data_IF_817018333567
#
_entry.id   IF_817018333567
#
_cell.length_a   1.000
_cell.length_b   1.000
_cell.length_c   1.000
_cell.angle_alpha   90.00
_cell.angle_beta   90.00
_cell.angle_gamma   90.00
#
_symmetry.space_group_name_H-M   'P 1'
#
loop_
_entity.id
_entity.type
_entity.pdbx_description
1 polymer ?
#
# COMPACT_ATOMS: atom_id res chain seq x y z
N UNK A 1 6.89 5.70 19.14
CA UNK A 1 6.17 4.26 19.23
C UNK A 1 6.46 4.30 17.85
N UNK A 2 6.95 3.15 17.17
CA UNK A 2 6.90 2.82 15.84
C UNK A 2 5.83 1.82 15.66
N UNK A 3 4.72 2.27 14.84
CA UNK A 3 3.56 1.69 14.91
C UNK A 3 3.43 0.52 13.78
N UNK A 4 3.84 -0.54 14.01
CA UNK A 4 4.01 -1.58 13.07
C UNK A 4 2.77 -2.76 12.57
N UNK A 5 2.28 -1.92 11.35
CA UNK A 5 1.09 -2.19 10.40
C UNK A 5 1.49 -3.26 9.35
N UNK A 6 0.28 -4.20 9.23
CA UNK A 6 0.80 -5.66 8.34
C UNK A 6 -0.57 -5.76 7.84
N UNK A 7 -0.85 -5.95 6.56
CA UNK A 7 -1.99 -5.95 5.74
C UNK A 7 -1.66 -6.50 5.18
N UNK A 8 -2.49 -8.01 4.81
CA UNK A 8 -2.93 -8.37 2.97
C UNK A 8 -4.27 -8.09 2.72
N UNK A 9 -3.75 -7.27 1.38
CA UNK A 9 -4.52 -7.66 0.50
C UNK A 9 -5.29 -9.07 -0.51
N UNK A 10 -6.20 -9.01 -0.26
CA UNK A 10 -6.55 -10.51 -0.96
C UNK A 10 -7.63 -10.16 -2.60
N UNK A 11 -7.04 -10.62 -3.22
CA UNK A 11 -7.73 -10.13 -4.95
C UNK A 11 -8.20 -11.72 -5.03
N UNK A 12 -9.96 -11.70 -5.34
CA UNK A 12 -10.58 -13.00 -5.81
C UNK A 12 -10.07 -13.40 -7.00
N UNK A 13 -9.56 -12.51 -7.99
CA UNK A 13 -8.95 -12.91 -9.32
C UNK A 13 -7.49 -11.83 -9.74
N UNK A 14 -6.85 -12.58 -10.58
CA UNK A 14 -6.19 -11.82 -11.20
C UNK A 14 -6.34 -10.48 -11.79
N UNK A 15 -7.82 -10.93 -12.79
CA UNK A 15 -8.06 -9.38 -13.82
C UNK A 15 -8.96 -8.42 -13.12
N UNK A 16 -9.24 -8.87 -12.03
CA UNK A 16 -9.59 -7.46 -11.00
C UNK A 16 -8.42 -6.45 -10.24
N UNK A 17 -7.04 -7.23 -10.05
CA UNK A 17 -6.07 -6.39 -9.55
C UNK A 17 -6.26 -5.43 -10.94
N UNK A 18 -5.79 -5.84 -12.27
CA UNK A 18 -5.51 -4.28 -13.08
C UNK A 18 -7.00 -3.75 -13.13
N UNK A 19 -8.05 -3.88 -13.12
CA UNK A 19 -9.16 -3.29 -12.59
C UNK A 19 -9.29 -2.50 -11.65
N UNK A 20 -9.12 -2.67 -10.56
CA UNK A 20 -9.28 -2.36 -9.26
C UNK A 20 -7.87 -1.30 -8.94
N UNK A 21 -6.64 -1.47 -9.81
CA UNK A 21 -5.06 -0.38 -9.53
C UNK A 21 -6.11 0.62 -10.80
N UNK A 22 -6.10 -0.27 -11.55
CA UNK A 22 -6.66 0.80 -13.24
C UNK A 22 -7.46 1.97 -12.66
N UNK A 23 -8.41 1.62 -11.59
CA UNK A 23 -9.80 2.55 -11.36
C UNK A 23 -9.52 3.22 -10.54
N UNK A 24 -8.51 2.96 -9.44
CA UNK A 24 -7.96 4.36 -8.44
C UNK A 24 -7.05 5.57 -9.43
N UNK A 25 -7.20 5.12 -11.26
CA UNK A 25 -6.59 6.54 -12.01
C UNK A 25 -7.65 6.89 -12.66
N UNK A 26 -9.20 6.31 -12.47
CA UNK A 26 -10.19 7.36 -13.18
C UNK A 26 -10.36 8.51 -12.63
N UNK A 27 -9.16 9.52 -13.05
CA UNK A 27 -9.29 11.10 -13.21
C UNK A 27 -7.95 11.22 -13.74
N UNK A 28 -7.19 10.97 -14.47
CA UNK A 28 -6.02 10.77 -15.13
C UNK A 28 -5.76 12.36 -16.05
N UNK A 29 -7.11 13.19 -15.85
CA UNK A 29 -7.19 14.48 -16.45
C UNK A 29 -7.39 15.62 -15.42
N UNK A 30 -7.92 15.25 -14.20
CA UNK A 30 -7.83 16.39 -13.22
C UNK A 30 -6.74 16.58 -12.31
N UNK A 31 -6.17 15.22 -11.95
CA UNK A 31 -4.86 15.05 -11.09
C UNK A 31 -3.40 15.16 -12.10
N UNK A 32 -3.37 15.46 -13.20
CA UNK A 32 -2.11 15.81 -14.24
C UNK A 32 -2.13 17.31 -13.79
N UNK A 33 -3.08 17.91 -13.78
CA UNK A 33 -2.49 19.54 -13.04
C UNK A 33 -2.21 19.44 -11.99
N UNK A 34 -2.47 18.93 -10.63
CA UNK A 34 -2.23 19.14 -9.54
C UNK A 34 -0.85 18.52 -8.86
N UNK A 35 -0.46 17.57 -9.49
CA UNK A 35 0.80 16.81 -9.03
C UNK A 35 1.51 16.61 -10.91
N UNK A 36 3.12 16.88 -10.05
CA UNK A 36 4.31 16.88 -10.83
C UNK A 36 4.36 15.30 -10.76
N UNK A 37 4.00 15.10 -12.34
CA UNK A 37 3.71 13.24 -12.24
C UNK A 37 5.32 13.33 -12.77
N UNK A 38 5.66 13.60 -13.19
CA UNK A 38 7.32 13.15 -13.69
C UNK A 38 8.25 13.61 -13.07
N UNK A 39 8.28 13.27 -11.60
CA UNK A 39 9.01 12.97 -10.31
C UNK A 39 10.04 11.55 -10.70
N UNK A 40 11.30 11.52 -10.76
CA UNK A 40 12.16 10.41 -10.97
C UNK A 40 11.89 9.52 -9.14
N UNK A 41 12.34 8.52 -9.19
CA UNK A 41 12.59 7.73 -7.85
C UNK A 41 13.49 8.69 -6.60
N UNK A 42 14.49 9.22 -6.91
CA UNK A 42 14.75 10.02 -5.63
C UNK A 42 14.10 10.48 -5.31
N UNK A 43 13.74 11.76 -6.47
CA UNK A 43 12.44 13.03 -6.38
C UNK A 43 11.44 12.53 -5.22
N UNK A 44 10.92 11.44 -5.38
CA UNK A 44 9.49 10.96 -4.64
C UNK A 44 10.48 10.29 -3.15
N UNK A 45 11.14 9.64 -3.36
CA UNK A 45 11.82 9.24 -1.33
C UNK A 45 12.34 10.66 -0.75
N UNK A 46 12.79 11.49 -1.25
CA UNK A 46 13.06 12.85 -0.77
C UNK A 46 12.02 13.34 0.09
N UNK A 47 10.64 13.70 -1.06
CA UNK A 47 9.81 14.55 -0.52
C UNK A 47 9.23 13.32 0.66
N UNK A 48 9.24 12.04 0.48
CA UNK A 48 8.63 11.38 1.38
C UNK A 48 9.34 11.71 2.36
N UNK A 49 10.33 11.62 2.96
CA UNK A 49 11.61 11.57 4.22
C UNK A 49 11.06 12.69 4.48
N UNK A 50 11.13 14.32 3.86
CA UNK A 50 10.64 15.80 4.51
C UNK A 50 9.67 15.06 4.77
N UNK A 51 8.51 15.21 3.93
CA UNK A 51 7.04 14.95 4.50
C UNK A 51 7.18 13.74 6.22
N UNK A 52 7.76 12.92 6.40
CA UNK A 52 8.02 12.34 7.46
C UNK A 52 8.54 12.82 8.81
N UNK A 53 9.94 13.90 8.31
CA UNK A 53 10.12 14.70 9.39
C UNK A 53 9.16 15.88 10.73
N UNK A 54 8.24 15.94 9.37
CA UNK A 54 7.08 16.90 10.28
C UNK A 54 5.96 16.30 11.30
N UNK A 55 6.61 14.91 11.42
CA UNK A 55 5.60 13.83 12.69
C UNK A 55 4.41 13.62 12.21
N UNK A 56 3.60 13.47 12.98
CA UNK A 56 2.36 12.49 12.58
C UNK A 56 1.34 13.06 13.59
N UNK A 57 0.14 14.07 12.90
CA UNK A 57 -0.85 13.89 13.69
C UNK A 57 -2.10 13.07 14.39
N UNK A 58 -2.22 13.09 15.36
CA UNK A 58 -3.29 11.62 15.55
C UNK A 58 -4.98 12.10 15.08
N UNK A 59 -5.22 11.13 14.91
CA UNK A 59 -6.50 10.77 14.02
C UNK A 59 -6.68 10.61 12.99
N UNK A 60 -8.01 10.07 12.50
CA UNK A 60 -7.76 9.59 10.64
C UNK A 60 -8.48 10.42 10.08
N UNK A 61 -8.73 11.83 10.30
CA UNK A 61 -8.97 13.05 9.63
C UNK A 61 -8.48 13.04 8.45
N UNK A 62 -6.83 13.38 8.25
CA UNK A 62 -6.35 13.52 6.97
C UNK A 62 -6.37 12.55 6.45
N UNK A 63 -6.28 10.94 6.55
CA UNK A 63 -6.02 9.90 6.09
C UNK A 63 -7.54 9.59 4.94
N UNK A 64 -8.56 9.86 6.01
CA UNK A 64 -10.28 9.77 5.34
C UNK A 64 -9.85 11.06 3.90
N UNK A 65 -9.50 12.57 4.51
CA UNK A 65 -9.71 12.97 3.25
C UNK A 65 -8.63 12.42 2.00
N UNK A 66 -7.75 12.19 2.22
CA UNK A 66 -6.46 11.63 1.26
C UNK A 66 -7.40 10.92 0.11
N UNK A 67 -7.85 9.52 1.23
CA UNK A 67 -8.44 8.57 0.60
C UNK A 67 -10.35 8.89 -0.25
N UNK A 68 -10.78 9.79 0.34
CA UNK A 68 -12.06 10.39 -0.47
C UNK A 68 -11.22 11.24 -1.82
N UNK A 69 -10.35 11.87 -1.67
CA UNK A 69 -9.99 12.32 -2.73
C UNK A 69 -9.21 11.02 -3.84
N UNK A 70 -8.56 10.03 -3.58
CA UNK A 70 -8.17 9.49 -4.37
C UNK A 70 -9.87 8.07 -4.44
N UNK A 71 -10.99 8.61 -4.51
CA UNK A 71 -11.84 8.13 -5.17
C UNK A 71 -12.56 6.52 -3.95
N UNK A 72 -11.34 6.89 -2.66
CA UNK A 72 -11.87 5.51 -1.83
C UNK A 72 -11.73 4.15 -1.82
N UNK A 73 -10.32 3.79 -2.45
CA UNK A 73 -9.52 2.67 -3.36
C UNK A 73 -9.83 1.22 -2.01
N UNK A 74 -10.06 1.84 -0.51
CA UNK A 74 -10.05 0.83 0.40
C UNK A 74 -11.21 0.18 0.24
N UNK A 75 -12.55 0.77 -0.28
CA UNK A 75 -13.90 -0.13 0.13
C UNK A 75 -14.25 -1.02 -1.06
N UNK A 76 -13.35 -1.15 -1.93
CA UNK A 76 -13.64 -2.17 -3.29
C UNK A 76 -12.31 -3.20 -3.16
N UNK A 77 -11.85 -3.02 -2.12
CA UNK A 77 -10.72 -4.31 -1.56
C UNK A 77 -10.86 -5.18 0.17
N UNK A 78 -10.44 -6.23 -0.63
CA UNK A 78 -10.87 -7.41 1.28
C UNK A 78 -9.69 -6.86 1.54
N UNK A 79 -9.84 -7.24 2.88
CA UNK A 79 -8.21 -6.75 3.98
C UNK A 79 -8.43 -8.09 5.13
N UNK A 80 -6.97 -8.33 5.27
CA UNK A 80 -6.88 -9.36 6.27
C UNK A 80 -5.77 -7.96 7.46
N UNK A 81 -6.23 -7.44 8.25
CA UNK A 81 -5.53 -6.72 9.08
C UNK A 81 -4.75 -7.29 10.19
N UNK A 82 -3.71 -7.22 10.54
CA UNK A 82 -2.76 -7.90 11.46
C UNK A 82 -2.62 -6.73 12.60
N UNK A 83 -2.41 -7.10 13.64
CA UNK A 83 -2.28 -5.96 14.65
C UNK A 83 -1.82 -6.95 16.03
N UNK A 84 -0.87 -6.31 16.68
CA UNK A 84 -0.06 -6.95 18.25
C UNK A 84 1.42 -6.58 18.00
N UNK A 85 2.03 -7.09 19.25
CA UNK A 85 3.08 -6.72 19.31
C UNK A 85 4.32 -7.53 18.89
N UNK A 86 4.53 -9.06 18.45
CA UNK A 86 5.35 -9.42 18.26
C UNK A 86 4.35 -10.30 16.79
N UNK A 87 5.45 -11.34 16.48
CA UNK A 87 4.87 -12.52 15.37
C UNK A 87 3.76 -12.16 14.20
N UNK A 88 3.65 -10.73 14.38
CA UNK A 88 2.92 -10.10 12.74
C UNK A 88 3.43 -10.54 11.77
N UNK A 89 4.70 -10.28 11.32
CA UNK A 89 5.16 -10.95 9.93
C UNK A 89 5.46 -12.16 9.66
N UNK A 90 5.04 -12.99 10.90
CA UNK A 90 5.28 -14.41 10.56
C UNK A 90 3.52 -14.98 10.20
N UNK A 91 2.99 -13.98 11.01
CA UNK A 91 1.50 -14.44 10.35
C UNK A 91 1.02 -13.86 8.98
N UNK A 92 1.50 -12.60 8.78
CA UNK A 92 1.63 -12.03 7.25
C UNK A 92 1.81 -13.42 6.36
N UNK A 93 3.34 -13.86 6.42
CA UNK A 93 3.78 -14.82 6.00
C UNK A 93 2.92 -16.25 5.75
N UNK A 94 2.48 -16.11 6.58
CA UNK A 94 1.63 -17.59 6.81
C UNK A 94 0.62 -17.58 5.36
N UNK A 95 -0.24 -16.25 6.08
CA UNK A 95 -1.56 -15.61 5.49
C UNK A 95 -1.32 -15.86 4.31
N UNK A 96 -0.10 -15.31 3.66
CA UNK A 96 0.03 -14.99 1.74
C UNK A 96 0.38 -16.20 1.34
N UNK A 97 1.13 -16.58 1.77
CA UNK A 97 1.31 -18.25 1.18
C UNK A 97 0.10 -19.05 1.58
N UNK A 98 -0.57 -19.39 2.21
CA UNK A 98 -2.44 -20.15 2.11
C UNK A 98 -3.06 -19.24 1.02
N UNK A 99 -2.85 -18.26 1.35
CA UNK A 99 -4.03 -17.39 0.04
C UNK A 99 -3.32 -17.88 -1.45
N UNK A 100 -1.75 -17.55 -1.62
CA UNK A 100 -1.25 -17.85 -2.49
C UNK A 100 -1.30 -19.27 -3.30
N UNK A 101 -0.89 -20.79 -2.59
CA UNK A 101 -1.42 -21.71 -3.10
C UNK A 101 -2.84 -22.00 -3.25
N UNK A 102 -4.00 -21.53 -2.97
CA UNK A 102 -5.67 -20.95 -2.50
C UNK A 102 -5.62 -20.48 -4.63
N UNK A 103 -4.34 -20.14 -4.91
CA UNK A 103 -5.13 -19.35 -6.55
C UNK A 103 -5.14 -17.97 -6.15
N UNK A 104 -5.17 -17.22 -5.07
CA UNK A 104 -5.86 -15.84 -4.94
C UNK A 104 -4.22 -15.45 -5.00
N UNK A 105 -4.46 -13.87 -5.60
CA UNK A 105 -3.26 -12.63 -5.51
C UNK A 105 -3.67 -12.03 -4.42
N UNK A 106 -1.97 -11.92 -3.74
CA UNK A 106 -2.32 -10.77 -2.50
C UNK A 106 -1.17 -9.83 -1.98
N UNK A 107 -1.88 -8.68 -2.25
CA UNK A 107 -0.93 -7.46 -2.08
C UNK A 107 -0.29 -7.53 -0.35
N UNK A 108 0.42 -6.99 -0.30
CA UNK A 108 1.12 -7.60 1.34
C UNK A 108 1.79 -5.61 1.72
N UNK A 109 1.03 -5.25 2.97
CA UNK A 109 1.99 -4.20 3.29
C UNK A 109 2.65 -4.31 4.22
N UNK A 110 3.64 -3.78 5.05
CA UNK A 110 4.49 -4.22 6.13
C UNK A 110 5.47 -3.22 6.33
N UNK A 111 5.25 -2.46 7.78
CA UNK A 111 6.03 -1.15 8.31
C UNK A 111 7.02 -1.97 9.86
N UNK A 112 8.48 -1.68 9.72
CA UNK A 112 9.47 -1.52 8.81
C UNK A 112 9.87 -2.11 7.90
N UNK A 113 10.48 -1.71 6.38
CA UNK A 113 10.95 -2.80 5.66
C UNK A 113 12.61 -3.36 6.50
N UNK A 114 12.84 -4.85 6.12
CA UNK A 114 13.70 -5.25 6.39
C UNK A 114 15.28 -4.96 5.94
N UNK A 115 15.21 -5.37 4.50
CA UNK A 115 16.00 -5.14 3.53
C UNK A 115 16.48 -3.57 2.48
N UNK A 116 15.32 -3.77 2.24
CA UNK A 116 14.81 -2.47 1.12
C UNK A 116 13.18 -1.77 1.22
N UNK A 117 13.86 -0.76 0.93
CA UNK A 117 12.39 0.44 1.04
C UNK A 117 10.97 -0.06 -0.02
N UNK A 118 11.19 -0.85 -1.30
CA UNK A 118 10.32 -1.00 -1.75
C UNK A 118 9.67 -2.24 -1.55
N UNK A 119 10.38 -2.61 -0.23
CA UNK A 119 9.55 -4.30 -0.12
C UNK A 119 8.70 -4.28 1.00
N UNK A 120 8.25 -3.18 1.39
CA UNK A 120 7.01 -2.37 2.28
C UNK A 120 5.85 -2.66 1.79
N UNK A 121 6.03 -2.63 0.26
CA UNK A 121 4.42 -2.76 -0.44
C UNK A 121 4.84 -4.11 -1.40
N UNK A 122 3.92 -5.15 -1.80
CA UNK A 122 4.44 -6.26 -2.75
C UNK A 122 2.94 -6.57 -3.36
N UNK A 123 2.84 -7.17 -4.54
CA UNK A 123 1.83 -7.60 -5.12
C UNK A 123 2.10 -9.05 -5.38
N UNK A 124 1.32 -10.29 -5.54
CA UNK A 124 2.07 -11.26 -5.91
C UNK A 124 3.20 -11.68 -5.52
N UNK A 125 3.54 -11.34 -3.88
CA UNK A 125 4.97 -11.55 -3.32
C UNK A 125 5.92 -10.75 -4.55
N UNK A 126 5.94 -9.87 -5.17
CA UNK A 126 6.93 -9.07 -5.75
C UNK A 126 6.53 -7.83 -5.28
N UNK A 127 8.37 -7.27 -4.31
CA UNK A 127 8.23 -5.66 -5.02
C UNK A 127 7.88 -4.96 -5.80
N UNK A 128 6.80 -3.80 -5.25
CA UNK A 128 7.12 -2.50 -6.32
C UNK A 128 8.41 -2.01 -7.16
N UNK A 129 8.41 -1.64 -8.24
CA UNK A 129 9.51 -1.06 -8.73
C UNK A 129 9.61 0.31 -9.09
N UNK A 130 10.96 0.77 -9.15
CA UNK A 130 11.12 1.92 -9.26
C UNK A 130 10.78 1.81 -10.95
N UNK A 131 9.73 3.73 -10.92
CA UNK A 131 9.44 4.22 -11.95
C UNK A 131 10.72 4.75 -12.86
#
# INVERSE_FOLDING_TARGET
MRIIFFITIVFPNKNEIYRNLCYTVKGRENYRKVWNWDMTYEETINYIEEKKSLGSVFGLKTIRELLRRLGNPQKSLSFVHIAGTNGKGSVLAMISTVLKEGGYCTGRYFSPSVFRELETIQVGNRPISKK
#
